data_IF_868488124097
#
_entry.id   IF_868488124097
#
_cell.length_a   1.000
_cell.length_b   1.000
_cell.length_c   1.000
_cell.angle_alpha   90.00
_cell.angle_beta   90.00
_cell.angle_gamma   90.00
#
_symmetry.space_group_name_H-M   'P 1'
#
loop_
_entity.id
_entity.type
_entity.pdbx_description
1 polymer ?
#
# COMPACT_ATOMS: atom_id res chain seq x y z
N UNK A 1 -19.49 -35.98 12.62
CA UNK A 1 -21.05 -35.24 12.65
C UNK A 1 -20.70 -33.93 12.73
N UNK A 2 -21.36 -33.35 11.78
CA UNK A 2 -20.99 -32.15 11.15
C UNK A 2 -21.88 -31.33 11.35
N UNK A 3 -21.66 -30.27 12.19
CA UNK A 3 -22.60 -29.44 12.61
C UNK A 3 -22.99 -28.57 11.52
N UNK A 4 -24.11 -28.65 10.82
CA UNK A 4 -25.17 -27.75 10.13
C UNK A 4 -24.99 -26.05 10.79
N UNK A 5 -24.21 -25.39 10.05
CA UNK A 5 -24.20 -23.74 10.07
C UNK A 5 -25.64 -23.46 9.90
N UNK A 6 -26.81 -22.75 10.56
CA UNK A 6 -27.74 -22.03 10.51
C UNK A 6 -27.34 -20.76 10.82
N UNK A 7 -27.56 -20.10 9.80
CA UNK A 7 -27.32 -18.92 9.09
C UNK A 7 -28.75 -18.06 9.75
N UNK A 8 -28.90 -17.31 11.35
CA UNK A 8 -29.69 -17.12 11.51
C UNK A 8 -29.54 -15.43 11.95
N UNK A 9 -29.83 -14.20 11.23
CA UNK A 9 -29.57 -12.97 11.81
C UNK A 9 -29.14 -12.15 10.23
N UNK A 10 -30.32 -11.94 9.52
CA UNK A 10 -30.24 -10.91 8.47
C UNK A 10 -29.80 -9.45 9.25
N UNK A 11 -28.29 -9.18 8.89
CA UNK A 11 -27.95 -7.45 9.01
C UNK A 11 -27.29 -7.63 7.53
N UNK A 12 -27.78 -8.24 6.54
CA UNK A 12 -27.20 -7.71 4.98
C UNK A 12 -26.64 -6.26 4.74
N UNK A 13 -25.78 -5.60 6.04
CA UNK A 13 -24.49 -4.57 5.61
C UNK A 13 -24.20 -5.09 4.23
N UNK A 14 -24.98 -4.88 3.40
CA UNK A 14 -24.55 -5.27 1.73
C UNK A 14 -22.89 -4.22 1.55
N UNK A 15 -21.70 -5.17 1.00
CA UNK A 15 -20.76 -4.37 1.23
C UNK A 15 -20.84 -3.25 -0.21
N UNK A 16 -21.07 -1.78 -0.23
CA UNK A 16 -21.40 -0.95 -0.91
C UNK A 16 -20.00 -0.95 -2.05
N UNK A 17 -20.47 -0.88 -3.30
CA UNK A 17 -19.49 -0.71 -4.64
C UNK A 17 -18.57 0.74 -4.21
N UNK A 18 -17.58 -0.44 -3.84
CA UNK A 18 -15.95 0.86 -3.58
C UNK A 18 -15.83 1.56 -5.14
N UNK A 19 -16.50 2.88 -4.66
CA UNK A 19 -16.01 4.17 -6.00
C UNK A 19 -14.29 3.94 -5.95
N UNK A 20 -13.75 3.94 -7.06
CA UNK A 20 -12.62 3.98 -7.39
C UNK A 20 -11.79 6.04 -6.56
N UNK A 21 -10.79 5.21 -5.49
CA UNK A 21 -10.29 6.80 -4.90
C UNK A 21 -9.60 7.27 -6.30
N UNK A 22 -10.47 8.34 -7.36
CA UNK A 22 -9.57 9.19 -7.93
C UNK A 22 -9.32 10.43 -6.98
N UNK A 23 -7.79 10.37 -6.97
CA UNK A 23 -6.87 11.21 -5.71
C UNK A 23 -7.10 12.20 -6.82
N UNK A 24 -7.70 13.23 -6.95
CA UNK A 24 -7.86 14.49 -7.12
C UNK A 24 -6.73 15.57 -6.39
N UNK A 25 -5.62 15.04 -7.26
CA UNK A 25 -4.48 15.94 -7.19
C UNK A 25 -4.77 17.18 -7.62
N UNK A 26 -5.14 18.42 -7.19
CA UNK A 26 -4.72 19.80 -7.66
C UNK A 26 -3.72 20.17 -7.91
N UNK A 27 -3.65 20.64 -8.83
CA UNK A 27 -2.18 20.71 -9.52
C UNK A 27 -1.49 22.25 -8.31
N UNK A 28 -2.22 22.52 -7.66
CA UNK A 28 -2.25 24.03 -6.75
C UNK A 28 -1.41 23.65 -5.71
N UNK A 29 -0.72 22.87 -4.78
CA UNK A 29 0.04 22.54 -3.63
C UNK A 29 1.14 21.71 -3.68
N UNK A 30 1.65 21.84 -4.49
CA UNK A 30 3.21 21.23 -4.76
C UNK A 30 4.71 22.26 -4.48
N UNK A 31 4.53 21.87 -2.88
CA UNK A 31 6.06 22.49 -2.61
C UNK A 31 6.83 21.64 -3.38
N UNK A 32 7.83 22.55 -4.44
CA UNK A 32 8.19 21.82 -5.19
C UNK A 32 9.46 20.72 -4.46
N UNK A 33 9.35 19.74 -3.92
CA UNK A 33 9.99 18.58 -3.89
C UNK A 33 11.30 18.03 -5.02
N UNK A 34 12.58 18.30 -4.72
CA UNK A 34 13.25 17.59 -5.92
C UNK A 34 12.90 16.19 -6.15
N UNK A 35 12.64 15.93 -7.43
CA UNK A 35 12.52 14.73 -7.64
C UNK A 35 13.92 13.72 -8.04
N UNK A 36 13.71 12.09 -7.20
CA UNK A 36 14.68 11.48 -6.80
C UNK A 36 15.22 11.04 -7.89
N UNK A 37 16.31 10.62 -7.48
CA UNK A 37 17.76 10.10 -8.73
C UNK A 37 17.10 9.00 -9.32
N UNK A 38 16.62 8.27 -8.55
CA UNK A 38 16.15 7.01 -8.75
C UNK A 38 15.32 6.92 -10.12
N UNK A 39 14.31 7.93 -9.77
CA UNK A 39 13.37 7.72 -11.34
C UNK A 39 13.98 8.50 -12.57
N UNK A 40 14.89 9.44 -11.95
CA UNK A 40 15.32 9.95 -13.36
C UNK A 40 16.32 8.38 -14.27
N UNK A 41 17.03 7.63 -13.19
CA UNK A 41 17.95 6.78 -14.05
C UNK A 41 17.50 5.91 -14.47
N UNK A 42 16.04 5.52 -14.27
CA UNK A 42 14.23 4.91 -14.74
C UNK A 42 14.09 5.29 -15.68
N UNK A 43 14.08 6.39 -15.81
CA UNK A 43 13.93 7.13 -17.02
C UNK A 43 14.68 6.84 -18.17
N UNK A 44 16.18 7.02 -18.13
CA UNK A 44 17.58 7.27 -19.09
C UNK A 44 17.60 6.09 -19.26
N UNK A 45 17.30 4.75 -18.45
CA UNK A 45 17.30 3.55 -18.84
C UNK A 45 16.08 2.63 -19.85
N UNK A 46 15.16 3.02 -19.28
CA UNK A 46 14.18 2.53 -19.67
C UNK A 46 13.20 3.92 -21.48
N UNK A 47 13.89 4.89 -21.78
CA UNK A 47 13.25 5.49 -22.71
C UNK A 47 14.15 4.96 -23.79
N UNK A 48 14.67 3.82 -24.18
CA UNK A 48 15.38 4.01 -25.38
C UNK A 48 15.31 3.45 -26.65
N UNK A 49 13.79 3.09 -26.69
CA UNK A 49 13.37 2.95 -27.71
C UNK A 49 11.68 3.97 -27.85
N UNK A 50 12.09 5.22 -26.95
CA UNK A 50 10.93 6.31 -27.51
C UNK A 50 11.16 7.23 -27.94
N UNK A 51 10.82 7.93 -28.97
CA UNK A 51 10.90 9.19 -29.42
C UNK A 51 10.81 10.12 -28.69
N UNK A 52 11.38 11.42 -29.25
CA UNK A 52 11.69 12.40 -28.41
C UNK A 52 10.50 12.95 -27.48
N UNK A 53 9.16 13.05 -28.93
CA UNK A 53 8.17 13.40 -27.55
C UNK A 53 7.50 12.76 -26.71
N UNK A 54 7.91 11.19 -26.59
CA UNK A 54 6.97 10.19 -26.30
C UNK A 54 8.34 10.59 -24.65
N UNK A 55 9.66 10.56 -24.93
CA UNK A 55 10.84 10.68 -23.66
C UNK A 55 9.87 12.31 -23.14
N UNK A 56 9.59 13.30 -23.33
CA UNK A 56 9.60 14.27 -22.72
C UNK A 56 8.29 14.38 -21.94
N UNK A 57 7.20 14.03 -22.58
CA UNK A 57 5.92 13.26 -22.13
C UNK A 57 6.36 12.33 -20.73
N UNK A 58 6.63 11.40 -20.54
CA UNK A 58 7.21 10.29 -19.68
C UNK A 58 8.01 11.72 -18.46
N UNK A 59 8.65 12.14 -18.85
CA UNK A 59 9.48 13.28 -18.03
C UNK A 59 8.62 14.12 -16.94
N UNK A 60 7.68 14.59 -18.43
CA UNK A 60 6.85 15.81 -17.79
C UNK A 60 5.81 14.68 -16.32
N UNK A 61 5.16 13.94 -16.48
CA UNK A 61 4.61 12.91 -15.82
C UNK A 61 5.37 12.43 -14.53
N UNK A 62 6.38 12.00 -14.73
CA UNK A 62 7.13 11.78 -13.18
C UNK A 62 7.51 13.19 -12.59
N UNK A 63 8.16 14.31 -13.45
CA UNK A 63 8.06 15.76 -12.65
C UNK A 63 6.67 16.02 -11.81
N UNK A 64 5.98 15.67 -12.65
CA UNK A 64 4.46 15.81 -11.79
C UNK A 64 3.78 15.00 -10.72
N UNK A 65 3.95 13.58 -11.05
CA UNK A 65 3.74 12.85 -9.66
C UNK A 65 5.04 11.65 -8.70
N UNK A 66 6.23 12.61 -8.92
CA UNK A 66 7.07 11.48 -8.73
C UNK A 66 7.05 11.54 -6.86
N UNK A 67 6.24 12.13 -5.94
CA UNK A 67 5.69 11.56 -5.09
C UNK A 67 4.99 10.77 -4.95
N UNK A 68 4.23 10.35 -5.75
CA UNK A 68 3.32 8.98 -6.03
C UNK A 68 3.98 7.80 -6.16
N UNK A 69 5.15 7.90 -6.60
CA UNK A 69 5.45 6.67 -6.83
C UNK A 69 6.63 6.32 -5.38
N UNK A 70 6.43 4.95 -5.50
CA UNK A 70 6.92 4.04 -4.33
C UNK A 70 8.29 4.47 -4.26
N UNK A 71 9.27 5.31 -4.23
CA UNK A 71 10.85 5.05 -4.43
C UNK A 71 11.17 4.59 -3.25
N UNK A 72 11.47 5.37 -2.14
CA UNK A 72 11.82 4.89 -0.88
C UNK A 72 10.67 3.33 -0.19
N UNK A 73 11.03 2.40 0.15
CA UNK A 73 10.79 1.37 1.24
C UNK A 73 9.51 2.24 2.15
N UNK A 74 9.58 3.50 2.89
CA UNK A 74 9.73 3.74 4.03
C UNK A 74 8.17 4.40 3.40
N UNK A 75 7.85 4.71 2.43
CA UNK A 75 6.50 5.73 1.85
C UNK A 75 5.06 4.45 1.89
N UNK A 76 5.21 3.34 2.50
CA UNK A 76 3.72 2.87 2.49
C UNK A 76 2.61 4.13 2.62
N UNK A 77 1.81 4.13 2.02
CA UNK A 77 0.09 4.84 2.17
C UNK A 77 -0.85 4.61 3.19
N UNK A 78 -1.08 5.19 3.66
CA UNK A 78 -2.29 5.03 4.51
C UNK A 78 -3.28 6.26 4.52
N UNK A 79 -4.81 5.15 3.96
CA UNK A 79 -5.33 6.07 3.66
C UNK A 79 -6.68 6.26 4.80
N UNK A 80 -6.94 7.33 5.27
CA UNK A 80 -8.24 7.80 6.34
C UNK A 80 -9.73 7.58 5.64
N UNK A 81 -9.58 7.07 4.41
CA UNK A 81 -11.03 7.63 3.93
C UNK A 81 -11.92 6.29 4.03
N UNK A 82 -11.70 4.75 4.17
CA UNK A 82 -12.38 3.63 4.83
C UNK A 82 -11.49 3.46 5.93
N UNK A 83 -12.01 2.92 7.05
CA UNK A 83 -11.49 1.88 8.04
C UNK A 83 -12.44 0.45 8.25
N UNK A 84 -11.97 0.03 7.97
CA UNK A 84 -12.55 -1.74 7.62
C UNK A 84 -12.88 -2.33 8.97
N UNK A 85 -14.10 -2.52 9.52
CA UNK A 85 -14.43 -3.44 10.50
C UNK A 85 -14.35 -4.60 10.71
N UNK A 86 -13.28 -5.46 11.38
CA UNK A 86 -13.56 -7.03 11.62
C UNK A 86 -14.58 -7.40 12.14
N UNK A 87 -15.77 -8.08 11.68
CA UNK A 87 -16.48 -8.42 12.27
C UNK A 87 -16.47 -10.00 12.85
N UNK A 88 -15.87 -9.98 14.19
CA UNK A 88 -15.74 -11.29 15.19
C UNK A 88 -16.95 -12.03 15.34
N UNK A 89 -18.13 -11.74 15.38
CA UNK A 89 -19.52 -11.85 15.82
C UNK A 89 -19.34 -11.94 17.58
N UNK A 90 -19.85 -12.73 18.23
CA UNK A 90 -19.96 -13.54 19.46
C UNK A 90 -18.65 -14.40 19.91
N UNK A 91 -17.97 -14.47 18.81
CA UNK A 91 -16.31 -15.07 19.10
C UNK A 91 -15.38 -14.41 20.45
N UNK A 92 -14.91 -14.94 21.08
CA UNK A 92 -14.41 -14.82 22.55
C UNK A 92 -12.76 -14.85 22.19
N UNK A 93 -12.11 -13.85 22.73
CA UNK A 93 -10.82 -13.82 22.23
C UNK A 93 -9.77 -15.17 22.69
N UNK A 94 -8.78 -15.47 21.83
CA UNK A 94 -8.14 -16.40 21.54
C UNK A 94 -6.94 -16.22 21.77
N UNK A 95 -6.41 -16.48 23.23
CA UNK A 95 -4.86 -16.44 23.77
C UNK A 95 -3.96 -17.46 22.98
N UNK A 96 -2.76 -17.77 22.34
CA UNK A 96 -2.18 -18.37 21.72
C UNK A 96 -0.76 -18.26 21.83
N UNK A 97 0.28 -18.91 22.19
CA UNK A 97 1.54 -18.65 22.76
C UNK A 97 2.21 -18.65 21.46
N UNK A 98 3.06 -17.63 21.24
CA UNK A 98 3.77 -17.20 19.91
C UNK A 98 4.90 -18.61 19.99
N UNK A 99 5.22 -19.19 18.50
CA UNK A 99 6.28 -19.80 18.13
C UNK A 99 7.04 -19.90 18.34
N UNK A 100 8.31 -20.03 19.16
CA UNK A 100 10.00 -19.52 18.81
C UNK A 100 10.32 -19.52 17.42
N UNK A 101 10.97 -18.51 16.89
CA UNK A 101 12.05 -18.34 15.94
C UNK A 101 12.90 -19.04 15.68
N UNK A 102 13.48 -19.82 15.04
CA UNK A 102 14.25 -20.28 14.52
C UNK A 102 16.03 -19.61 14.86
N UNK A 103 16.88 -20.13 15.25
CA UNK A 103 18.05 -19.26 15.84
C UNK A 103 18.81 -18.61 14.86
N UNK A 104 18.68 -18.98 13.70
CA UNK A 104 19.46 -18.29 12.47
C UNK A 104 18.47 -17.96 11.51
N UNK A 105 17.13 -17.15 12.06
CA UNK A 105 16.64 -15.99 12.07
C UNK A 105 16.45 -15.10 12.22
N UNK A 106 16.50 -15.17 13.86
CA UNK A 106 15.97 -14.22 14.72
C UNK A 106 16.58 -12.64 14.35
N UNK A 107 17.57 -12.82 13.75
CA UNK A 107 18.44 -11.13 13.54
C UNK A 107 17.62 -10.53 12.42
N UNK A 108 17.01 -11.61 11.44
CA UNK A 108 16.17 -11.23 10.41
C UNK A 108 15.26 -10.93 10.89
N UNK A 109 14.15 -11.75 11.62
CA UNK A 109 12.50 -11.29 12.21
C UNK A 109 12.74 -9.87 12.92
N UNK A 110 13.75 -9.99 13.61
CA UNK A 110 13.73 -8.35 14.54
C UNK A 110 13.94 -7.84 13.43
N UNK A 111 14.91 -7.44 12.07
CA UNK A 111 15.10 -6.16 11.17
C UNK A 111 13.74 -5.58 10.82
N UNK A 112 13.03 -7.10 10.04
CA UNK A 112 11.88 -7.03 9.78
C UNK A 112 10.72 -6.10 10.74
N UNK A 113 10.27 -6.49 11.56
CA UNK A 113 9.82 -6.11 12.93
C UNK A 113 9.94 -5.01 13.45
N UNK A 114 11.39 -3.89 13.23
CA UNK A 114 11.89 -2.72 13.12
C UNK A 114 11.27 -2.04 12.24
N UNK A 115 11.72 -2.74 11.13
CA UNK A 115 10.91 -1.78 9.80
C UNK A 115 9.74 -1.73 9.67
N UNK A 116 8.74 -2.52 9.82
CA UNK A 116 7.37 -2.59 10.20
C UNK A 116 6.75 -1.41 11.34
N UNK A 117 7.23 -0.88 12.38
CA UNK A 117 6.89 -0.16 13.15
C UNK A 117 7.38 1.23 13.12
N UNK A 118 7.97 1.55 11.89
CA UNK A 118 8.03 2.90 11.03
C UNK A 118 6.90 3.26 10.52
#
# INVERSE_FOLDING_TARGET
MVSSWKDTGKNEEKCTEIRPVCAVTSPANLSRKECPQQLLDLLTSSCHDLDNQQTIRVRQLIEEYHDEFATDDDKTGKTHIIRHKINTGDSQPIRQHPRRVPLAKRKEAERIITDMER
#
